data_IF_668484084375
#
_entry.id   IF_668484084375
#
_cell.length_a   1.000
_cell.length_b   1.000
_cell.length_c   1.000
_cell.angle_alpha   90.00
_cell.angle_beta   90.00
_cell.angle_gamma   90.00
#
_symmetry.space_group_name_H-M   'P 1'
#
loop_
_entity.id
_entity.type
_entity.pdbx_description
1 polymer ?
#
# COMPACT_ATOMS: atom_id res chain seq x y z
N UNK A 1 7.74 3.41 -4.62
CA UNK A 1 8.33 4.55 -3.86
C UNK A 1 8.60 4.15 -2.60
N UNK A 2 7.90 3.43 -1.66
CA UNK A 2 8.03 3.00 0.06
C UNK A 2 9.70 2.38 0.01
N UNK A 3 9.80 1.42 -1.06
CA UNK A 3 10.94 0.32 -1.25
C UNK A 3 12.09 1.40 -1.44
N UNK A 4 11.89 1.67 -2.64
CA UNK A 4 12.97 2.92 -3.40
C UNK A 4 13.71 3.93 -1.73
N UNK A 5 12.45 4.40 -1.69
CA UNK A 5 13.27 5.16 -0.19
C UNK A 5 13.84 4.46 1.44
N UNK A 6 13.16 3.04 0.95
CA UNK A 6 13.83 2.04 2.09
C UNK A 6 15.28 2.00 2.10
N UNK A 7 15.54 1.48 0.44
CA UNK A 7 17.00 1.30 0.35
C UNK A 7 17.87 2.59 0.35
N UNK A 8 17.01 3.94 0.26
CA UNK A 8 18.00 4.89 0.28
C UNK A 8 18.69 5.03 2.16
N UNK A 9 17.19 5.62 3.06
CA UNK A 9 17.35 6.08 3.82
C UNK A 9 17.88 5.17 5.23
N UNK A 10 17.18 3.79 4.83
CA UNK A 10 17.78 2.79 6.08
C UNK A 10 18.02 1.47 5.52
N UNK A 11 19.18 1.56 4.43
CA UNK A 11 20.31 1.12 3.73
C UNK A 11 19.83 -0.48 3.96
N UNK A 12 18.16 -0.68 3.40
CA UNK A 12 17.81 -2.33 3.26
C UNK A 12 18.34 -2.67 2.01
N UNK A 13 19.38 -3.46 2.22
CA UNK A 13 19.42 -4.16 0.84
C UNK A 13 18.16 -4.84 -0.29
N UNK A 14 18.10 -3.76 -1.40
CA UNK A 14 17.10 -4.48 -2.37
C UNK A 14 18.21 -5.58 -3.21
N UNK A 15 17.81 -6.67 -3.10
CA UNK A 15 17.77 -7.77 -3.93
C UNK A 15 17.22 -8.00 -5.19
N UNK A 16 18.23 -8.65 -6.43
CA UNK A 16 17.12 -8.55 -7.39
C UNK A 16 16.18 -9.22 -7.66
N UNK A 17 15.98 -10.46 -6.75
CA UNK A 17 14.51 -11.04 -6.40
C UNK A 17 13.81 -10.84 -5.52
N UNK A 18 14.44 -9.54 -4.76
CA UNK A 18 13.06 -8.83 -4.27
C UNK A 18 12.37 -7.69 -5.38
N UNK A 19 12.95 -7.14 -6.37
CA UNK A 19 12.83 -6.62 -7.46
C UNK A 19 11.63 -6.97 -8.20
N UNK A 20 11.94 -8.31 -8.65
CA UNK A 20 10.95 -9.10 -9.43
C UNK A 20 9.93 -9.24 -8.62
N UNK A 21 9.46 -9.42 -7.83
CA UNK A 21 8.11 -9.86 -6.70
C UNK A 21 7.69 -8.79 -6.65
N UNK A 22 8.27 -7.60 -6.71
CA UNK A 22 7.70 -6.31 -6.68
C UNK A 22 7.32 -5.58 -7.92
N UNK A 23 7.78 -6.11 -9.11
CA UNK A 23 7.28 -5.49 -10.21
C UNK A 23 6.39 -6.60 -10.79
N UNK A 24 6.35 -7.66 -10.02
CA UNK A 24 4.84 -8.98 -10.77
C UNK A 24 4.02 -8.39 -9.99
N UNK A 25 4.14 -7.85 -8.72
CA UNK A 25 2.70 -7.56 -8.03
C UNK A 25 2.39 -5.90 -8.45
N UNK A 26 3.15 -5.29 -8.65
CA UNK A 26 2.64 -4.30 -9.91
C UNK A 26 1.86 -4.28 -10.59
N UNK A 27 2.42 -5.41 -11.69
CA UNK A 27 1.99 -5.56 -13.02
C UNK A 27 0.93 -6.43 -12.84
N UNK A 28 0.33 -6.64 -12.18
CA UNK A 28 -1.22 -7.77 -11.12
C UNK A 28 -1.88 -6.79 -11.01
N UNK A 29 -1.13 -5.97 -10.34
CA UNK A 29 -2.07 -4.38 -9.86
C UNK A 29 -2.78 -3.64 -11.05
N UNK A 30 -1.55 -3.52 -12.04
CA UNK A 30 -2.30 -2.51 -12.81
C UNK A 30 -3.23 -3.62 -14.03
N UNK A 31 -3.07 -4.53 -14.31
CA UNK A 31 -3.84 -5.49 -14.44
C UNK A 31 -5.37 -5.38 -14.06
N UNK A 32 -5.32 -5.36 -12.96
CA UNK A 32 -6.40 -5.25 -11.88
C UNK A 32 -7.34 -4.03 -12.57
N UNK A 33 -6.47 -3.06 -12.31
CA UNK A 33 -6.83 -1.54 -12.62
C UNK A 33 -7.57 -1.48 -14.05
N UNK A 34 -6.62 -1.92 -15.02
CA UNK A 34 -6.70 -1.78 -16.17
C UNK A 34 -8.39 -2.83 -16.89
N UNK A 35 -8.82 -3.49 -16.66
CA UNK A 35 -9.72 -4.64 -16.37
C UNK A 35 -11.67 -4.18 -15.57
N UNK A 36 -10.99 -3.11 -15.09
CA UNK A 36 -12.48 -1.83 -14.64
C UNK A 36 -12.78 -1.69 -15.66
N UNK A 37 -13.98 -1.93 -15.86
CA UNK A 37 -15.17 -0.75 -16.42
C UNK A 37 -14.83 0.50 -16.65
N UNK A 38 -14.90 2.11 -17.17
CA UNK A 38 -14.34 2.65 -17.59
C UNK A 38 -12.70 3.06 -17.23
N UNK A 39 -11.73 1.94 -16.87
CA UNK A 39 -10.49 2.35 -16.53
C UNK A 39 -9.86 3.38 -17.57
N UNK A 40 -10.29 3.64 -18.47
CA UNK A 40 -9.86 4.19 -19.44
C UNK A 40 -10.30 5.98 -19.67
N UNK A 41 -11.16 6.42 -18.26
CA UNK A 41 -11.46 7.63 -18.31
C UNK A 41 -10.41 8.99 -18.69
N UNK A 42 -10.38 9.34 -19.62
CA UNK A 42 -9.47 11.05 -19.43
C UNK A 42 -10.38 12.16 -18.96
N UNK A 43 -11.08 12.19 -18.08
CA UNK A 43 -11.29 13.68 -17.84
C UNK A 43 -10.52 14.98 -18.06
N UNK A 44 -10.64 16.04 -18.07
CA UNK A 44 -9.97 17.28 -18.18
C UNK A 44 -8.55 17.38 -17.07
N UNK A 45 -9.16 17.20 -16.11
CA UNK A 45 -7.86 16.81 -15.14
C UNK A 45 -7.22 15.70 -14.68
N UNK A 46 -7.08 14.75 -15.74
CA UNK A 46 -6.76 13.33 -15.71
C UNK A 46 -5.22 13.55 -15.37
N UNK A 47 -4.26 14.44 -15.96
CA UNK A 47 -2.50 14.27 -15.59
C UNK A 47 -2.34 15.04 -14.09
N UNK A 48 -3.69 16.54 -13.35
CA UNK A 48 -3.41 16.79 -12.42
C UNK A 48 -3.54 15.78 -11.12
N UNK A 49 -4.76 14.91 -11.65
CA UNK A 49 -4.95 13.68 -10.91
C UNK A 49 -3.75 12.64 -10.83
N UNK A 50 -3.34 12.40 -11.68
CA UNK A 50 -2.17 11.73 -11.68
C UNK A 50 -0.65 12.11 -10.58
N UNK A 51 -0.54 13.55 -11.02
CA UNK A 51 0.30 13.78 -10.29
C UNK A 51 0.04 14.20 -8.97
N UNK A 52 -1.30 14.62 -8.43
CA UNK A 52 -1.62 14.59 -6.79
C UNK A 52 -1.36 13.19 -6.34
N UNK A 53 -2.14 11.87 -6.81
CA UNK A 53 -1.14 10.67 -6.56
C UNK A 53 -0.27 10.31 -6.31
N UNK A 54 1.06 10.65 -7.17
CA UNK A 54 2.46 10.55 -7.02
C UNK A 54 2.97 11.76 -5.66
N UNK A 55 2.40 12.35 -5.66
CA UNK A 55 2.49 13.86 -4.53
C UNK A 55 2.58 12.73 -3.13
N UNK A 56 0.94 12.46 -3.16
CA UNK A 56 0.69 11.75 -2.23
C UNK A 56 1.29 10.47 -1.58
N UNK A 57 1.60 9.93 -2.71
CA UNK A 57 2.22 8.21 -2.77
C UNK A 57 4.02 8.60 -2.30
N UNK A 58 4.53 9.95 -2.39
CA UNK A 58 5.44 10.18 -2.08
C UNK A 58 5.83 10.85 -0.50
N UNK A 59 4.69 11.24 -0.25
CA UNK A 59 4.46 11.93 1.04
C UNK A 59 4.16 10.65 2.11
N UNK A 60 3.43 9.52 1.74
CA UNK A 60 2.84 8.37 2.64
C UNK A 60 4.51 7.73 2.53
N UNK A 61 5.39 7.64 1.79
CA UNK A 61 6.96 7.41 1.79
C UNK A 61 7.54 7.90 2.65
N UNK A 62 7.44 9.02 3.06
CA UNK A 62 7.84 9.43 3.67
C UNK A 62 7.84 9.50 5.17
N UNK A 63 6.41 9.91 5.07
CA UNK A 63 5.79 9.28 6.86
C UNK A 63 5.95 7.68 7.48
N UNK A 64 5.99 6.92 6.23
CA UNK A 64 6.14 5.46 6.93
C UNK A 64 7.73 5.54 6.49
N UNK A 65 8.90 6.10 6.43
CA UNK A 65 10.27 6.06 6.35
C UNK A 65 10.72 6.38 8.50
N UNK A 66 9.77 7.80 8.53
CA UNK A 66 9.76 8.62 9.32
C UNK A 66 9.34 7.52 10.61
N UNK A 67 8.20 7.07 10.35
CA UNK A 67 7.44 6.09 11.53
C UNK A 67 7.99 5.17 11.89
N UNK A 68 8.91 4.49 10.66
CA UNK A 68 10.10 3.22 11.27
C UNK A 68 11.14 3.93 12.13
N UNK A 69 11.80 4.83 11.50
CA UNK A 69 12.79 5.72 12.69
C UNK A 69 12.14 5.81 13.84
N UNK A 70 10.70 5.53 14.15
CA UNK A 70 10.40 6.43 15.41
C UNK A 70 10.47 4.82 16.37
N UNK A 71 12.01 4.39 16.83
CA UNK A 71 11.72 3.22 17.86
C UNK A 71 11.64 3.64 18.70
N UNK A 72 10.42 2.76 19.82
CA UNK A 72 9.64 2.95 21.07
C UNK A 72 8.51 3.60 20.94
N UNK A 73 8.52 4.73 20.02
CA UNK A 73 7.31 5.29 20.16
C UNK A 73 6.35 4.55 19.74
N UNK A 74 4.89 4.57 20.69
CA UNK A 74 3.47 3.42 20.35
C UNK A 74 3.01 4.00 19.07
N UNK A 75 2.53 3.50 18.57
CA UNK A 75 2.06 3.41 17.10
C UNK A 75 0.99 4.11 17.33
N UNK A 76 -0.14 4.15 18.63
CA UNK A 76 -1.51 4.83 18.72
C UNK A 76 -0.97 6.54 18.87
N UNK A 77 0.73 6.79 19.21
CA UNK A 77 1.02 7.68 19.27
C UNK A 77 1.28 8.59 18.04
N UNK A 78 1.99 8.08 17.07
CA UNK A 78 2.17 8.49 15.74
C UNK A 78 0.75 8.30 15.33
N UNK A 79 -0.28 7.48 15.16
CA UNK A 79 -1.54 7.48 14.91
C UNK A 79 -2.27 8.82 15.42
N UNK A 80 -2.12 9.15 16.21
CA UNK A 80 -2.84 10.18 17.61
C UNK A 80 -2.47 11.91 16.84
N UNK A 81 -1.17 11.61 17.03
CA UNK A 81 -0.57 12.87 16.32
C UNK A 81 -1.18 13.53 14.41
N UNK A 82 -0.50 12.21 14.17
CA UNK A 82 -1.27 12.47 12.66
C UNK A 82 -2.73 12.64 12.44
N UNK A 83 -3.54 12.46 13.11
CA UNK A 83 -5.20 12.50 12.86
C UNK A 83 -5.46 14.26 13.60
N UNK A 84 -4.48 14.34 14.66
CA UNK A 84 -4.83 15.78 15.31
C UNK A 84 -4.41 16.91 13.81
N UNK A 85 -3.08 16.39 13.59
CA UNK A 85 -2.22 17.33 12.14
C UNK A 85 -3.24 17.80 11.05
N UNK A 86 -4.03 16.39 10.62
CA UNK A 86 -4.55 16.16 9.42
C UNK A 86 -5.89 17.25 10.09
N UNK A 87 -6.22 17.27 11.19
CA UNK A 87 -7.28 18.21 11.46
C UNK A 87 -7.07 19.32 11.32
N UNK A 88 -6.17 19.74 11.98
CA UNK A 88 -5.84 21.48 11.72
C UNK A 88 -5.86 21.97 10.58
N UNK A 89 -4.94 21.24 9.72
CA UNK A 89 -5.06 21.00 8.27
C UNK A 89 -5.55 21.00 7.21
N UNK A 90 -6.76 20.66 7.46
CA UNK A 90 -7.72 20.30 6.44
C UNK A 90 -9.11 21.34 7.12
N UNK A 91 -8.79 22.01 8.44
CA UNK A 91 -10.06 22.65 8.99
C UNK A 91 -10.71 23.85 8.03
N UNK A 92 -9.70 24.83 7.46
CA UNK A 92 -9.90 25.72 6.69
C UNK A 92 -10.46 25.55 5.11
N UNK A 93 -10.36 24.66 5.24
CA UNK A 93 -10.81 23.60 3.57
C UNK A 93 -11.87 22.91 4.02
N UNK A 94 -12.52 22.81 5.13
CA UNK A 94 -13.83 22.50 5.43
C UNK A 94 -15.03 23.23 4.98
N UNK A 95 -15.92 23.04 4.33
CA UNK A 95 -16.64 23.54 3.79
C UNK A 95 -18.03 23.62 4.37
N UNK A 96 -18.68 24.69 4.60
CA UNK A 96 -20.10 24.60 5.46
C UNK A 96 -20.98 23.58 4.33
N UNK A 97 -21.40 21.95 4.73
CA UNK A 97 -21.71 21.30 3.66
C UNK A 97 -23.32 21.14 4.18
N UNK A 98 -23.92 20.21 3.73
CA UNK A 98 -25.58 19.99 4.22
C UNK A 98 -25.47 19.55 5.27
N UNK A 99 -26.43 19.11 6.32
CA UNK A 99 -26.52 18.90 7.43
C UNK A 99 -26.64 17.22 7.31
N UNK A 100 -25.61 16.30 7.76
CA UNK A 100 -25.48 15.23 7.90
C UNK A 100 -26.44 14.34 8.72
N UNK A 101 -26.96 13.59 7.94
CA UNK A 101 -28.11 12.61 8.40
C UNK A 101 -27.60 11.33 9.64
N UNK A 102 -28.42 11.53 10.31
CA UNK A 102 -28.15 10.26 12.02
C UNK A 102 -27.04 9.14 11.21
N UNK A 103 -27.65 8.32 9.48
CA UNK A 103 -26.99 7.21 9.36
C UNK A 103 -25.60 7.63 8.40
N UNK A 104 -25.23 8.81 8.18
CA UNK A 104 -23.97 9.05 7.81
C UNK A 104 -23.43 9.21 8.64
N UNK A 105 -23.92 9.78 10.15
CA UNK A 105 -22.70 9.79 11.08
C UNK A 105 -22.16 8.34 11.39
N UNK A 106 -23.26 7.69 11.39
CA UNK A 106 -22.56 6.77 12.09
C UNK A 106 -21.58 6.03 11.13
N UNK A 107 -21.95 5.97 9.65
CA UNK A 107 -20.77 6.13 9.06
C UNK A 107 -19.67 6.39 9.33
N UNK A 108 -19.08 8.04 9.33
CA UNK A 108 -18.13 8.73 9.71
C UNK A 108 -17.47 8.33 10.48
N UNK A 109 -17.81 7.63 11.66
CA UNK A 109 -17.60 7.26 13.31
C UNK A 109 -17.18 5.80 12.92
N UNK A 110 -17.50 5.27 12.24
CA UNK A 110 -17.19 3.48 11.87
C UNK A 110 -15.49 4.18 11.22
N UNK A 111 -15.78 4.68 10.22
CA UNK A 111 -14.54 5.49 9.44
C UNK A 111 -13.78 5.56 9.95
N UNK A 112 -13.59 6.66 10.90
CA UNK A 112 -12.98 7.23 11.77
C UNK A 112 -12.19 5.94 12.50
N UNK A 113 -13.29 5.71 13.70
CA UNK A 113 -12.37 4.73 14.36
C UNK A 113 -11.82 3.32 14.25
N UNK A 114 -12.31 2.74 13.05
CA UNK A 114 -11.68 1.43 12.81
C UNK A 114 -10.74 1.47 11.10
N UNK A 115 -11.27 2.28 10.48
CA UNK A 115 -10.50 2.61 9.27
C UNK A 115 -9.48 3.72 9.69
N UNK A 116 -9.87 4.80 10.49
CA UNK A 116 -8.40 5.83 10.74
C UNK A 116 -7.56 5.01 12.15
N UNK A 117 -8.26 5.03 13.53
CA UNK A 117 -8.13 4.62 14.23
C UNK A 117 -7.02 2.92 14.58
N UNK A 118 -8.21 2.41 14.54
CA UNK A 118 -7.62 0.47 14.67
C UNK A 118 -6.33 0.79 13.26
N UNK A 119 -6.85 0.97 11.98
CA UNK A 119 -5.80 0.52 11.16
C UNK A 119 -4.55 0.93 11.37
N UNK A 120 -4.50 2.53 11.41
CA UNK A 120 -3.20 2.96 11.61
C UNK A 120 -2.52 2.50 12.82
N UNK A 121 -2.91 2.18 14.15
CA UNK A 121 -2.21 1.78 14.75
C UNK A 121 -1.69 0.41 14.60
N UNK A 122 -2.35 -0.15 13.53
CA UNK A 122 -2.04 -1.69 13.46
C UNK A 122 -0.78 -1.39 12.28
N UNK A 123 -1.04 -0.61 11.52
CA UNK A 123 -0.28 -0.09 9.81
C UNK A 123 1.32 0.06 10.44
N UNK A 124 1.36 1.47 11.70
CA UNK A 124 2.52 1.41 11.87
C UNK A 124 3.29 1.18 12.90
N UNK A 125 2.25 -0.40 13.49
CA UNK A 125 2.87 -1.28 14.50
C UNK A 125 3.92 -2.72 13.64
N UNK A 126 3.23 -2.72 12.22
CA UNK A 126 3.62 -3.52 10.89
C UNK A 126 5.32 -2.60 10.49
N UNK A 127 5.18 -1.38 10.34
CA UNK A 127 5.81 -0.58 9.87
C UNK A 127 7.01 -0.27 10.90
N UNK A 128 7.08 -0.56 11.92
CA UNK A 128 7.85 -0.20 13.08
C UNK A 128 8.99 -1.74 12.82
N UNK A 129 8.24 -2.94 12.59
CA UNK A 129 8.17 -4.35 13.00
C UNK A 129 9.27 -5.07 12.14
N UNK A 130 8.45 -4.59 10.26
CA UNK A 130 8.61 -5.15 9.73
C UNK A 130 9.63 -4.64 8.73
N UNK A 131 10.72 -5.61 7.71
CA UNK A 131 11.58 -4.75 6.71
C UNK A 131 10.69 -4.15 5.61
N UNK A 132 11.31 -2.80 5.30
CA UNK A 132 10.47 -1.94 4.34
C UNK A 132 9.95 -2.62 3.12
N UNK A 133 10.62 -4.01 2.39
CA UNK A 133 10.14 -4.45 1.05
C UNK A 133 9.30 -4.90 1.69
N UNK A 134 9.29 -6.25 2.59
CA UNK A 134 8.11 -7.11 3.28
C UNK A 134 6.64 -5.82 3.54
N UNK A 135 6.89 -4.70 4.30
CA UNK A 135 5.57 -3.38 4.15
C UNK A 135 5.00 -3.60 2.88
N UNK A 136 6.12 -2.99 1.84
CA UNK A 136 5.79 -2.44 0.15
C UNK A 136 5.46 -3.85 -0.19
N UNK A 137 5.31 -5.23 -0.25
CA UNK A 137 4.81 -6.16 -0.72
C UNK A 137 3.72 -6.79 -0.11
N UNK A 138 3.60 -6.58 0.92
CA UNK A 138 2.06 -6.69 1.75
C UNK A 138 0.93 -5.29 1.29
N UNK A 139 1.67 -4.03 0.99
CA UNK A 139 0.53 -3.05 0.11
C UNK A 139 -0.12 -3.68 -1.02
N UNK A 140 0.06 -4.57 -1.77
CA UNK A 140 -0.08 -4.95 -3.27
C UNK A 140 -1.34 -5.72 -2.23
N UNK A 141 -1.74 -6.56 -1.61
CA UNK A 141 -3.14 -7.27 -0.96
C UNK A 141 -4.37 -6.52 -1.37
N UNK A 142 -3.73 -4.94 -0.66
CA UNK A 142 -5.75 -4.09 -0.88
C UNK A 142 -5.97 -4.27 -2.10
N UNK A 143 -5.16 -3.93 -3.23
CA UNK A 143 -6.53 -4.37 -4.38
C UNK A 143 -6.90 -5.92 -4.29
N UNK A 144 -6.37 -6.97 -3.91
CA UNK A 144 -7.06 -8.09 -4.37
C UNK A 144 -8.37 -8.21 -2.90
N UNK A 145 -8.11 -7.32 -1.92
CA UNK A 145 -9.10 -7.14 -0.55
C UNK A 145 -9.99 -7.01 -1.70
N UNK A 146 -10.06 -5.13 -1.86
CA UNK A 146 -10.60 -4.83 -2.72
C UNK A 146 -11.82 -5.11 -4.01
N UNK A 147 -11.17 -5.88 -4.54
CA UNK A 147 -12.03 -7.04 -5.43
C UNK A 147 -12.43 -7.41 -5.40
N UNK A 148 -12.11 -8.49 -3.96
CA UNK A 148 -12.93 -9.33 -3.13
C UNK A 148 -14.37 -8.91 -2.65
N UNK A 149 -13.99 -7.63 -1.97
CA UNK A 149 -15.43 -7.22 -1.03
C UNK A 149 -16.30 -6.52 -2.36
N UNK A 150 -15.59 -6.19 -3.51
CA UNK A 150 -16.42 -6.14 -4.29
C UNK A 150 -17.19 -6.86 -5.20
N UNK A 151 -16.73 -8.25 -5.29
CA UNK A 151 -17.21 -9.19 -5.88
C UNK A 151 -18.40 -9.98 -4.65
N UNK A 152 -18.12 -9.74 -3.14
CA UNK A 152 -19.16 -10.27 -2.02
C UNK A 152 -20.32 -9.54 -1.81
N UNK A 153 -19.71 -7.96 -2.24
CA UNK A 153 -20.78 -6.82 -1.10
C UNK A 153 -21.88 -6.55 -2.30
N UNK A 154 -21.01 -6.42 -3.97
CA UNK A 154 -21.84 -5.93 -5.04
C UNK A 154 -22.51 -6.67 -5.72
N UNK A 155 -21.85 -7.74 -5.65
CA UNK A 155 -22.07 -9.02 -6.91
C UNK A 155 -21.50 -9.17 -7.93
N UNK A 156 -20.36 -7.81 -8.04
CA UNK A 156 -20.07 -7.72 -9.30
C UNK A 156 -19.16 -8.81 -10.40
N UNK A 157 -19.03 -9.22 -11.32
CA UNK A 157 -18.30 -10.63 -11.64
C UNK A 157 -16.79 -9.87 -12.12
N UNK A 158 -15.64 -10.92 -12.03
CA UNK A 158 -14.58 -10.12 -12.45
C UNK A 158 -14.20 -10.94 -13.39
N UNK A 159 -13.76 -9.85 -14.16
CA UNK A 159 -13.02 -10.16 -15.30
C UNK A 159 -12.10 -11.10 -15.43
N UNK A 160 -11.46 -11.84 -16.33
CA UNK A 160 -10.51 -12.82 -16.33
C UNK A 160 -9.05 -12.18 -16.40
N UNK A 161 -8.86 -11.16 -16.57
CA UNK A 161 -7.58 -10.04 -16.03
C UNK A 161 -7.33 -9.81 -14.99
N UNK A 162 -8.79 -9.99 -14.11
CA UNK A 162 -8.66 -9.25 -12.66
C UNK A 162 -7.97 -10.44 -11.85
N UNK A 163 -8.54 -11.88 -12.39
CA UNK A 163 -8.17 -13.05 -12.01
C UNK A 163 -6.74 -13.37 -12.10
N UNK A 164 -6.20 -12.99 -12.73
CA UNK A 164 -4.47 -12.91 -13.39
C UNK A 164 -4.10 -12.42 -12.75
N UNK A 165 -4.33 -10.79 -12.45
CA UNK A 165 -3.89 -9.83 -11.55
C UNK A 165 -3.39 -10.54 -9.68
N UNK A 166 -5.13 -11.06 -9.58
CA UNK A 166 -5.14 -11.27 -7.89
C UNK A 166 -4.06 -12.61 -7.67
N UNK A 167 -3.80 -13.86 -8.89
CA UNK A 167 -3.14 -14.55 -8.65
C UNK A 167 -1.59 -13.63 -8.62
N UNK A 168 -1.82 -12.97 -9.44
CA UNK A 168 -0.12 -12.45 -9.62
C UNK A 168 0.32 -12.02 -8.48
N UNK A 169 -0.70 -11.11 -8.06
CA UNK A 169 -0.06 -10.18 -6.47
C UNK A 169 0.22 -11.35 -5.34
N UNK A 170 -0.64 -12.16 -5.29
CA UNK A 170 -0.70 -13.45 -4.21
C UNK A 170 0.42 -14.40 -3.85
N UNK A 171 0.92 -14.88 -5.46
CA UNK A 171 2.01 -15.51 -5.52
C UNK A 171 3.01 -14.66 -5.47
N UNK A 172 3.59 -13.58 -5.80
CA UNK A 172 4.59 -12.42 -5.73
C UNK A 172 4.60 -12.12 -4.34
N UNK A 173 3.52 -12.15 -3.29
CA UNK A 173 3.52 -11.57 -1.82
C UNK A 173 4.31 -12.93 -1.34
N UNK A 174 3.66 -13.78 -1.48
CA UNK A 174 4.37 -15.52 -1.14
C UNK A 174 5.15 -15.61 -1.22
N UNK A 175 6.37 -15.38 -2.94
CA UNK A 175 7.44 -15.76 -3.12
C UNK A 175 8.50 -14.43 -2.23
N UNK A 176 8.48 -13.25 -2.07
CA UNK A 176 8.94 -12.51 -1.32
C UNK A 176 8.81 -12.65 -0.14
N UNK A 177 7.96 -13.31 0.75
CA UNK A 177 7.09 -13.57 2.27
C UNK A 177 8.31 -14.88 2.29
N UNK A 178 8.43 -16.02 1.72
CA UNK A 178 9.17 -16.95 1.51
C UNK A 178 10.21 -17.22 1.34
N UNK A 179 10.80 -16.18 1.16
CA UNK A 179 11.81 -15.48 -0.10
C UNK A 179 12.48 -16.96 -1.00
N UNK A 180 11.51 -17.31 -2.37
CA UNK A 180 11.75 -18.09 -3.37
C UNK A 180 12.18 -17.21 -3.92
N UNK A 181 13.75 -18.14 -4.99
CA UNK A 181 14.80 -17.49 -6.06
C UNK A 181 13.49 -17.62 -7.14
N UNK A 182 13.48 -16.26 -7.85
CA UNK A 182 13.29 -16.36 -9.09
C UNK A 182 14.20 -16.83 -9.89
N UNK A 183 15.37 -16.34 -10.13
CA UNK A 183 16.46 -16.97 -10.33
C UNK A 183 17.68 -18.28 -9.29
N UNK A 184 17.87 -19.41 -10.52
CA UNK A 184 18.83 -20.32 -10.06
C UNK A 184 19.58 -19.66 -8.61
N UNK A 185 20.11 -20.00 -8.21
CA UNK A 185 21.30 -19.62 -6.79
C UNK A 185 22.38 -19.71 -8.00
N UNK A 186 23.01 -19.30 -8.54
CA UNK A 186 24.62 -19.31 -9.34
C UNK A 186 25.32 -19.81 -7.60
N UNK A 187 25.44 -21.47 -7.95
CA UNK A 187 26.69 -21.60 -6.86
C UNK A 187 27.87 -20.86 -7.06
N UNK A 188 28.20 -20.24 -6.13
CA UNK A 188 29.52 -19.73 -5.97
C UNK A 188 30.14 -20.83 -6.16
N UNK A 189 31.01 -20.91 -7.02
CA UNK A 189 32.13 -21.69 -6.98
C UNK A 189 33.38 -21.31 -6.13
N UNK A 190 33.16 -22.08 -4.94
CA UNK A 190 34.20 -22.18 -3.94
C UNK A 190 35.85 -22.61 -5.07
N UNK A 191 36.53 -22.20 -5.28
CA UNK A 191 37.69 -21.98 -5.73
C UNK A 191 38.05 -23.74 -4.69
N UNK A 192 38.37 -24.24 -5.30
CA UNK A 192 39.06 -25.71 -4.83
C UNK A 192 40.58 -24.79 -5.37
N UNK A 193 41.43 -24.46 -4.65
CA UNK A 193 42.96 -24.37 -4.84
C UNK A 193 43.24 -24.58 -3.28
N UNK A 194 43.78 -25.15 -3.04
CA UNK A 194 44.72 -25.83 -2.23
C UNK A 194 45.99 -26.57 -3.00
#
# INVERSE_FOLDING_TARGET
>A
MLVAMGAVFLSERLTLNKMVWLAISFVGTLAIIYAKPGAGYSGENYLAGIALALAAAFFYAVAAIIAKTLKGVPPQLIALIQVVTGIFLLLPFSAEGPRIEAQAWMMLVTLGVVHTGLMYILLYGAIQKLPTNLTGSLSFIDPVAAIMIDRIAFGHHLQPLQIIGVVAILAAAAGSTLGWSVFPRMKAKRDASS
#
